data_IF_456006607837
#
_entry.id   IF_456006607837
#
_cell.length_a   1.000
_cell.length_b   1.000
_cell.length_c   1.000
_cell.angle_alpha   90.00
_cell.angle_beta   90.00
_cell.angle_gamma   90.00
#
_symmetry.space_group_name_H-M   'P 1'
#
loop_
_entity.id
_entity.type
_entity.pdbx_description
1 polymer ?
#
# COMPACT_ATOMS: atom_id res chain seq x y z
N UNK A 1 -17.53 -4.13 -6.87
CA UNK A 1 -16.31 -4.98 -6.67
C UNK A 1 -15.91 -4.52 -5.22
N UNK A 2 -15.82 -5.51 -4.02
CA UNK A 2 -14.48 -5.30 -3.09
C UNK A 2 -13.24 -5.20 -3.28
N UNK A 3 -12.37 -3.85 -2.88
CA UNK A 3 -11.23 -3.57 -3.19
C UNK A 3 -11.15 -3.34 -1.88
N UNK A 4 -9.72 -4.25 -1.56
CA UNK A 4 -8.53 -3.86 -0.31
C UNK A 4 -7.69 -2.79 -1.26
N UNK A 5 -7.29 -1.77 -0.38
CA UNK A 5 -6.32 -0.67 -1.01
C UNK A 5 -5.34 -0.75 0.39
N UNK A 6 -3.90 -1.25 -0.15
CA UNK A 6 -2.78 -0.58 1.41
C UNK A 6 -1.54 0.12 0.92
N UNK A 7 -1.74 0.89 1.52
CA UNK A 7 -0.81 1.85 1.61
C UNK A 7 -0.08 2.42 3.23
N UNK A 8 1.15 2.82 2.86
CA UNK A 8 1.86 3.02 4.00
C UNK A 8 1.36 4.03 4.53
N UNK A 9 2.16 4.98 5.71
CA UNK A 9 1.77 6.00 6.88
C UNK A 9 1.94 7.02 5.68
N UNK A 10 3.25 7.45 5.01
CA UNK A 10 3.86 9.06 4.50
C UNK A 10 2.56 9.28 3.74
N UNK A 11 2.56 10.69 3.73
CA UNK A 11 1.74 11.49 3.18
C UNK A 11 1.65 11.45 1.39
N UNK A 12 2.35 11.22 0.88
CA UNK A 12 2.94 10.90 -0.99
C UNK A 12 2.54 9.49 -0.98
N UNK A 13 1.93 8.53 0.10
CA UNK A 13 1.17 7.40 -0.39
C UNK A 13 0.07 7.09 0.23
N UNK A 14 -0.71 7.79 1.10
CA UNK A 14 -1.55 7.56 1.82
C UNK A 14 -2.69 8.73 1.30
N UNK A 15 -2.47 10.27 0.74
CA UNK A 15 -3.00 10.90 0.03
C UNK A 15 -3.35 9.70 -1.12
N UNK A 16 -2.77 9.40 -2.05
CA UNK A 16 -3.11 9.11 -3.62
C UNK A 16 -4.37 7.94 -3.40
N UNK A 17 -3.85 7.47 -2.25
CA UNK A 17 -4.78 5.79 -2.05
C UNK A 17 -5.82 6.06 -1.63
N UNK A 18 -6.23 7.28 -0.30
CA UNK A 18 -7.53 7.90 -0.12
C UNK A 18 -8.11 8.57 -1.83
N UNK A 19 -6.98 9.01 -2.42
CA UNK A 19 -7.91 9.56 -3.82
C UNK A 19 -8.57 8.75 -5.00
N UNK A 20 -7.38 7.54 -5.17
CA UNK A 20 -7.77 6.38 -5.33
C UNK A 20 -9.19 5.79 -5.13
N UNK A 21 -9.44 5.17 -3.59
CA UNK A 21 -10.51 4.96 -2.93
C UNK A 21 -11.78 5.69 -3.34
N UNK A 22 -11.58 7.34 -3.29
CA UNK A 22 -12.66 7.82 -3.80
C UNK A 22 -13.02 7.65 -5.39
N UNK A 23 -12.05 7.50 -6.29
CA UNK A 23 -12.07 7.05 -7.89
C UNK A 23 -13.03 5.55 -7.29
N UNK A 24 -12.94 4.56 -6.86
CA UNK A 24 -12.93 3.50 -6.86
C UNK A 24 -14.73 3.45 -6.43
N UNK A 25 -15.34 4.43 -5.68
CA UNK A 25 -16.38 4.33 -4.74
C UNK A 25 -17.34 5.27 -5.86
N UNK A 26 -16.50 6.11 -6.61
CA UNK A 26 -17.46 7.11 -7.66
C UNK A 26 -18.18 6.32 -8.37
N UNK A 27 -16.94 4.77 -9.16
CA UNK A 27 -17.15 3.79 -9.73
C UNK A 27 -18.57 2.75 -9.19
N UNK A 28 -18.92 2.66 -8.24
CA UNK A 28 -19.83 2.22 -7.48
C UNK A 28 -19.00 0.87 -6.32
N UNK A 29 -17.70 0.79 -6.74
CA UNK A 29 -16.79 -0.18 -6.37
C UNK A 29 -17.31 0.09 -4.37
N UNK A 30 -16.70 -0.94 -3.73
CA UNK A 30 -16.78 -1.17 -2.70
C UNK A 30 -15.41 -0.89 -1.67
N UNK A 31 -14.17 0.11 -1.74
CA UNK A 31 -12.61 0.17 -1.19
C UNK A 31 -12.75 0.50 0.30
N UNK A 32 -11.98 -0.88 0.80
CA UNK A 32 -11.41 -0.25 2.03
C UNK A 32 -10.04 -0.16 2.07
N UNK A 33 -9.28 0.92 2.85
CA UNK A 33 -7.44 0.97 3.20
C UNK A 33 -7.64 0.78 4.36
N UNK A 34 -6.58 -0.14 3.99
CA UNK A 34 -5.50 0.13 5.17
C UNK A 34 -4.37 0.59 5.12
N UNK A 35 -3.98 1.19 5.79
CA UNK A 35 -3.01 2.39 5.85
C UNK A 35 -2.62 2.77 7.68
N UNK A 36 -1.72 3.83 7.62
CA UNK A 36 -1.19 4.40 8.88
C UNK A 36 -2.44 4.98 10.11
N UNK A 37 -2.10 4.69 11.26
CA UNK A 37 -3.43 5.04 12.77
C UNK A 37 -3.66 6.59 12.23
N UNK A 38 -2.87 7.94 11.60
CA UNK A 38 -2.90 8.89 11.56
C UNK A 38 -3.38 9.41 10.43
N UNK A 39 -3.65 8.36 9.50
CA UNK A 39 -4.53 8.78 8.23
C UNK A 39 -6.31 8.06 8.41
N UNK A 40 -6.75 7.20 9.57
CA UNK A 40 -7.75 6.78 9.38
C UNK A 40 -8.88 7.75 9.67
N UNK A 41 -8.72 8.71 10.63
CA UNK A 41 -9.55 9.99 10.48
C UNK A 41 -10.14 10.81 8.93
N UNK A 42 -9.08 11.08 8.35
CA UNK A 42 -8.80 12.02 7.06
C UNK A 42 -9.26 10.84 5.62
N UNK A 43 -9.07 9.72 6.16
CA UNK A 43 -10.10 8.83 5.23
C UNK A 43 -11.60 8.37 5.57
N UNK A 44 -11.66 8.16 7.06
CA UNK A 44 -13.26 8.15 7.22
C UNK A 44 -13.91 9.48 6.93
N UNK A 45 -13.45 10.89 7.14
CA UNK A 45 -14.28 11.75 7.12
C UNK A 45 -14.07 12.50 5.15
N UNK A 46 -13.36 11.48 4.47
CA UNK A 46 -13.51 11.52 2.80
C UNK A 46 -14.80 10.64 2.55
N UNK A 47 -15.15 9.88 3.34
CA UNK A 47 -16.11 8.94 3.30
C UNK A 47 -15.65 7.59 2.75
N UNK A 48 -14.33 7.02 2.99
CA UNK A 48 -13.52 5.86 2.99
C UNK A 48 -13.68 4.99 3.89
N UNK A 49 -13.93 3.29 4.05
CA UNK A 49 -13.94 2.73 5.35
C UNK A 49 -12.12 2.57 5.00
N UNK A 50 -11.68 2.64 6.67
CA UNK A 50 -10.57 2.63 6.25
C UNK A 50 -10.38 1.50 8.12
N UNK A 51 -9.10 0.72 7.93
CA UNK A 51 -8.79 0.42 9.44
C UNK A 51 -7.23 0.32 9.09
N UNK A 52 -6.45 0.19 10.37
CA UNK A 52 -5.15 0.17 10.92
C UNK A 52 -4.44 -0.77 9.97
N UNK A 53 -3.31 -0.50 9.66
CA UNK A 53 -2.51 -1.19 8.78
C UNK A 53 -1.03 -2.42 9.87
N UNK A 54 -1.62 -3.39 10.25
CA UNK A 54 -1.00 -4.03 11.27
C UNK A 54 1.08 -4.25 11.14
N UNK A 55 1.12 -3.87 12.15
CA UNK A 55 3.13 -3.71 11.88
C UNK A 55 3.93 -2.55 11.18
N UNK A 56 3.31 -1.95 11.04
CA UNK A 56 3.96 -0.31 10.84
C UNK A 56 4.42 0.37 11.61
N UNK A 57 4.54 0.03 12.96
CA UNK A 57 5.45 0.68 14.13
C UNK A 57 6.89 0.18 14.15
N UNK A 58 7.84 0.95 13.87
CA UNK A 58 9.14 0.52 13.97
C UNK A 58 9.45 -0.52 15.23
N UNK A 59 10.52 -1.66 14.78
CA UNK A 59 11.04 -2.42 16.05
C UNK A 59 12.61 -1.77 16.15
N UNK A 60 12.77 -2.15 17.02
CA UNK A 60 14.57 -1.66 17.46
C UNK A 60 15.21 -3.29 17.13
N UNK A 61 14.62 -4.02 16.15
CA UNK A 61 15.76 -5.22 15.45
C UNK A 61 15.61 -4.90 13.82
N UNK A 62 15.58 -3.14 13.48
CA UNK A 62 15.19 -3.23 12.06
C UNK A 62 17.29 -2.27 12.24
N UNK A 63 17.81 -3.27 11.54
CA UNK A 63 19.38 -2.70 11.80
C UNK A 63 19.83 -2.79 10.58
N UNK A 64 19.34 -2.93 9.07
CA UNK A 64 19.63 -2.64 7.74
C UNK A 64 18.19 -2.17 7.01
N UNK A 65 18.65 -1.03 6.41
CA UNK A 65 17.56 -0.52 5.50
C UNK A 65 16.87 -1.35 4.66
N UNK A 66 17.70 -2.07 3.71
CA UNK A 66 16.66 -2.85 2.89
C UNK A 66 16.48 -4.43 3.56
N UNK A 67 17.34 -4.95 3.96
CA UNK A 67 16.86 -6.00 4.81
C UNK A 67 15.44 -6.04 5.59
N UNK A 68 15.05 -4.85 6.48
CA UNK A 68 13.96 -4.32 6.95
C UNK A 68 12.90 -4.19 6.24
N UNK A 69 13.07 -3.01 4.54
CA UNK A 69 11.96 -3.27 3.93
C UNK A 69 11.14 -4.74 3.72
N UNK A 70 12.12 -5.71 3.05
CA UNK A 70 11.91 -6.90 2.73
C UNK A 70 11.04 -7.87 4.09
N UNK A 71 11.84 -7.69 4.98
CA UNK A 71 11.61 -8.60 6.12
C UNK A 71 10.29 -7.86 6.77
N UNK A 72 9.70 -6.78 7.06
CA UNK A 72 8.99 -6.07 7.61
C UNK A 72 7.66 -6.53 6.61
N UNK A 73 7.72 -6.08 5.50
CA UNK A 73 6.72 -6.53 4.30
C UNK A 73 6.24 -7.88 4.20
N UNK A 74 6.86 -9.02 4.80
CA UNK A 74 6.51 -10.05 5.18
C UNK A 74 5.97 -10.45 6.47
N UNK A 75 6.53 -9.77 6.88
CA UNK A 75 5.76 -9.81 8.33
C UNK A 75 4.56 -9.08 8.79
N UNK A 76 3.97 -7.76 8.23
CA UNK A 76 2.95 -7.24 7.71
C UNK A 76 1.75 -7.94 7.15
N UNK A 77 2.64 -8.66 5.60
CA UNK A 77 1.64 -9.56 5.05
C UNK A 77 1.05 -10.62 6.07
N UNK A 78 1.66 -11.45 6.80
CA UNK A 78 1.15 -12.24 7.91
C UNK A 78 0.32 -12.04 8.71
N UNK A 79 0.43 -10.70 9.40
CA UNK A 79 -0.17 -9.93 10.42
C UNK A 79 -2.10 -9.58 9.78
N UNK A 80 -1.69 -9.14 8.37
CA UNK A 80 -2.48 -8.56 7.83
C UNK A 80 -3.76 -9.69 7.12
N UNK A 81 -2.77 -10.92 6.99
CA UNK A 81 -3.70 -11.82 6.35
C UNK A 81 -5.42 -12.01 6.65
N UNK A 82 -5.50 -12.22 8.08
CA UNK A 82 -6.75 -12.69 8.72
C UNK A 82 -7.93 -11.34 8.36
N UNK A 83 -7.36 -10.31 8.42
CA UNK A 83 -8.44 -9.21 7.93
C UNK A 83 -8.33 -8.79 6.32
N UNK A 84 -7.69 -9.73 5.82
CA UNK A 84 -7.77 -9.20 4.46
C UNK A 84 -8.70 -10.83 3.90
N UNK A 85 -8.62 -11.97 4.51
CA UNK A 85 -9.71 -12.82 4.25
C UNK A 85 -11.00 -12.36 4.95
N UNK A 86 -10.63 -11.91 5.97
CA UNK A 86 -12.42 -11.49 6.24
C UNK A 86 -13.22 -10.69 5.34
N UNK A 87 -12.21 -9.65 4.95
CA UNK A 87 -12.88 -8.75 3.63
C UNK A 87 -13.64 -9.22 2.78
N UNK A 88 -13.27 -10.10 2.39
CA UNK A 88 -12.66 -11.02 1.02
C UNK A 88 -12.79 -10.44 -0.23
N UNK A 89 -11.65 -9.53 -0.60
CA UNK A 89 -11.61 -8.35 -1.26
C UNK A 89 -11.54 -9.03 -3.09
N UNK A 90 -11.96 -8.96 -3.99
CA UNK A 90 -11.66 -9.57 -5.36
C UNK A 90 -10.81 -8.49 -6.20
N UNK A 91 -9.99 -7.84 -5.73
CA UNK A 91 -8.43 -7.11 -6.00
C UNK A 91 -8.42 -6.53 -4.68
N UNK A 92 -6.44 -6.36 -4.56
CA UNK A 92 -6.10 -5.47 -3.64
C UNK A 92 -5.06 -5.11 -4.43
N UNK A 93 -5.24 -3.88 -3.98
CA UNK A 93 -4.13 -2.58 -4.29
C UNK A 93 -3.10 -2.50 -3.65
N UNK A 94 -2.07 -2.60 -4.35
CA UNK A 94 -0.65 -2.61 -2.83
C UNK A 94 0.24 -1.14 -3.52
N UNK A 95 0.79 -0.23 -2.68
CA UNK A 95 1.41 0.43 -2.78
C UNK A 95 2.95 -0.12 -2.48
N UNK A 96 3.65 0.26 -3.75
CA UNK A 96 4.97 0.22 -3.82
C UNK A 96 5.90 0.07 -3.08
N UNK A 97 5.75 0.87 -1.72
CA UNK A 97 6.89 0.71 -0.55
C UNK A 97 6.51 -0.13 0.31
N UNK A 98 4.58 -0.19 0.45
CA UNK A 98 3.49 -1.38 1.03
C UNK A 98 3.50 -2.86 0.82
N UNK A 99 4.49 -2.99 -0.08
CA UNK A 99 4.33 -4.34 -0.44
C UNK A 99 3.87 -5.13 0.15
N UNK A 100 3.60 -5.38 1.41
CA UNK A 100 2.92 -6.42 2.59
C UNK A 100 1.40 -6.48 1.76
N UNK A 101 0.90 -5.37 1.11
CA UNK A 101 -0.09 -5.95 0.74
C UNK A 101 -0.46 -6.46 -0.33
N UNK A 102 0.13 -7.03 -1.65
CA UNK A 102 0.56 -7.57 -2.84
C UNK A 102 1.17 -9.29 -2.09
N UNK A 103 2.33 -9.33 -1.15
CA UNK A 103 2.27 -10.33 -0.56
C UNK A 103 0.81 -11.31 -0.27
N UNK A 104 0.31 -10.53 1.19
CA UNK A 104 -1.18 -11.27 1.24
C UNK A 104 -2.05 -11.41 0.56
N UNK A 105 -2.37 -10.63 -0.70
CA UNK A 105 -3.06 -11.02 -2.01
C UNK A 105 -2.74 -12.36 -2.34
N UNK A 106 -1.16 -12.62 -2.87
CA UNK A 106 -0.84 -13.81 -3.06
C UNK A 106 -0.81 -15.48 -1.92
N UNK A 107 -0.58 -14.70 -0.86
CA UNK A 107 -1.06 -15.92 0.08
C UNK A 107 -2.70 -16.34 0.37
N UNK A 108 -3.15 -15.51 0.10
CA UNK A 108 -4.81 -15.95 -0.14
C UNK A 108 -5.29 -16.45 -1.73
N UNK A 109 -4.16 -16.50 -2.94
CA UNK A 109 -4.89 -16.21 -4.41
C UNK A 109 -5.82 -14.83 -4.98
N UNK A 110 -5.30 -13.81 -4.22
CA UNK A 110 -6.36 -12.64 -4.63
C UNK A 110 -5.70 -11.43 -5.98
N UNK A 111 -6.13 -11.47 -6.44
CA UNK A 111 -5.25 -11.09 -7.84
C UNK A 111 -5.00 -9.89 -7.32
N UNK A 112 -4.21 -8.94 -7.64
CA UNK A 112 -3.80 -7.62 -7.58
C UNK A 112 -2.50 -6.88 -8.03
N UNK A 113 -2.47 -5.67 -7.56
CA UNK A 113 -1.99 -4.46 -8.64
C UNK A 113 -1.18 -3.63 -8.10
N UNK A 114 -0.06 -3.40 -8.04
CA UNK A 114 0.77 -2.13 -7.21
C UNK A 114 0.71 -0.46 -7.91
N UNK A 115 0.36 -0.21 -6.62
CA UNK A 115 0.08 1.63 -6.68
C UNK A 115 1.07 2.09 -6.58
N UNK A 116 2.01 2.64 -7.62
CA UNK A 116 3.29 3.38 -8.08
C UNK A 116 2.90 5.12 -7.90
N UNK A 117 2.84 5.85 -7.01
CA UNK A 117 2.61 7.45 -6.51
C UNK A 117 3.90 8.27 -7.11
N UNK A 118 4.89 7.49 -7.64
CA UNK A 118 6.01 7.94 -7.87
C UNK A 118 6.00 8.05 -9.56
N UNK A 119 6.64 9.54 -10.33
CA UNK A 119 7.57 8.76 -11.66
C UNK A 119 8.03 7.40 -11.79
N UNK A 120 7.59 6.57 -12.94
CA UNK A 120 8.24 5.84 -13.24
C UNK A 120 9.69 5.65 -13.62
N UNK A 121 10.20 4.80 -12.64
CA UNK A 121 11.55 4.67 -13.49
C UNK A 121 11.98 3.99 -14.60
N UNK A 122 11.29 4.40 -15.59
CA UNK A 122 11.55 3.82 -16.69
C UNK A 122 12.86 5.02 -17.37
N UNK A 123 14.00 4.65 -17.92
CA UNK A 123 14.84 4.90 -18.57
C UNK A 123 13.89 5.91 -19.76
N UNK A 124 14.55 7.38 -19.53
CA UNK A 124 14.42 7.84 -20.43
C UNK A 124 15.37 8.19 -21.37
N UNK A 125 14.92 8.67 -22.83
CA UNK A 125 16.25 8.86 -24.01
C UNK A 125 16.95 10.05 -23.22
N UNK A 126 17.96 10.39 -23.02
CA UNK A 126 18.79 11.53 -22.11
C UNK A 126 18.85 11.91 -20.71
N UNK A 127 17.98 10.66 -20.03
CA UNK A 127 18.17 11.06 -18.37
C UNK A 127 18.50 9.90 -17.98
N UNK A 128 19.12 9.88 -16.46
CA UNK A 128 19.48 8.56 -15.63
C UNK A 128 18.15 8.36 -15.33
N UNK A 129 17.87 7.57 -14.81
CA UNK A 129 16.78 6.60 -14.07
C UNK A 129 17.08 7.62 -12.57
N UNK A 130 15.14 7.92 -12.53
CA UNK A 130 14.92 8.42 -11.45
C UNK A 130 15.52 8.10 -10.22
N UNK A 131 16.13 8.85 -9.10
CA UNK A 131 16.91 7.96 -7.82
C UNK A 131 18.25 6.51 -7.97
N UNK A 132 18.49 6.67 -9.19
CA UNK A 132 20.03 6.41 -9.59
C UNK A 132 21.59 6.94 -8.82
N UNK A 133 21.32 8.21 -8.69
CA UNK A 133 22.31 9.26 -7.98
C UNK A 133 22.73 9.34 -9.25
N UNK A 134 23.20 8.96 -10.71
CA UNK A 134 23.51 9.17 -11.46
C UNK A 134 23.72 11.05 -11.73
N UNK A 135 24.58 11.51 -12.37
CA UNK A 135 24.22 13.18 -13.03
C UNK A 135 24.03 12.89 -13.99
N UNK A 136 22.57 14.18 -14.79
CA UNK A 136 23.02 13.75 -16.14
C UNK A 136 24.01 13.86 -16.81
#
# INVERSE_FOLDING_TARGET
>A
MRVAVVAGPDPGHSFPAIALCQRFRAAADTPTLFTGVEWLEAARAAGIDAVELDGLAATDRDLDAGARIHRRAAQMAVLNVPRLRALEPELVVSDVITACGGMAAELLGIPWVELNPHPLYLPSKGLPPIGSGLAA
#
